data_IF_015550234391
#
_entry.id   IF_015550234391
#
_cell.length_a   1.000
_cell.length_b   1.000
_cell.length_c   1.000
_cell.angle_alpha   90.00
_cell.angle_beta   90.00
_cell.angle_gamma   90.00
#
_symmetry.space_group_name_H-M   'P 1'
#
loop_
_entity.id
_entity.type
_entity.pdbx_description
1 polymer ?
#
# COMPACT_ATOMS: atom_id res chain seq x y z
N UNK A 1 -38.64 33.38 -53.08
CA UNK A 1 -38.51 31.94 -53.39
C UNK A 1 -37.26 31.87 -52.29
N UNK A 2 -37.82 31.52 -51.08
CA UNK A 2 -36.42 31.77 -49.91
C UNK A 2 -35.83 29.72 -50.09
N UNK A 3 -34.78 29.91 -50.49
CA UNK A 3 -33.99 28.37 -50.41
C UNK A 3 -33.66 28.55 -48.59
N UNK A 4 -34.54 27.61 -48.00
CA UNK A 4 -33.61 26.98 -46.74
C UNK A 4 -32.59 25.76 -46.43
N UNK A 5 -31.39 26.16 -46.19
CA UNK A 5 -29.85 24.98 -46.04
C UNK A 5 -30.30 24.32 -44.97
N UNK A 6 -30.50 23.05 -44.67
CA UNK A 6 -30.25 22.50 -43.72
C UNK A 6 -28.82 21.92 -43.14
N UNK A 7 -28.27 22.40 -42.78
CA UNK A 7 -26.84 21.93 -41.89
C UNK A 7 -26.99 21.04 -41.08
N UNK A 8 -26.68 19.77 -41.36
CA UNK A 8 -26.96 18.56 -40.32
C UNK A 8 -25.94 19.16 -39.03
N UNK A 9 -26.81 18.52 -38.01
CA UNK A 9 -25.69 18.88 -37.08
C UNK A 9 -25.05 17.56 -36.40
N UNK A 10 -23.92 17.14 -36.48
CA UNK A 10 -22.77 16.32 -36.16
C UNK A 10 -22.89 16.32 -34.65
N UNK A 11 -23.88 15.50 -33.61
CA UNK A 11 -23.84 15.46 -32.64
C UNK A 11 -22.84 14.35 -31.93
N UNK A 12 -21.64 14.69 -32.45
CA UNK A 12 -20.64 14.04 -31.59
C UNK A 12 -20.37 13.29 -30.06
N UNK A 13 -21.19 12.11 -30.03
CA UNK A 13 -21.57 11.55 -28.68
C UNK A 13 -19.76 11.07 -28.04
N UNK A 14 -19.66 11.91 -26.89
CA UNK A 14 -19.05 12.28 -26.05
C UNK A 14 -18.70 10.57 -25.06
N UNK A 15 -18.40 10.25 -25.87
CA UNK A 15 -18.08 8.24 -24.69
C UNK A 15 -17.06 8.67 -23.86
N UNK A 16 -17.40 8.40 -22.86
CA UNK A 16 -16.17 8.76 -21.58
C UNK A 16 -15.08 7.56 -21.54
N UNK A 17 -14.16 7.94 -21.40
CA UNK A 17 -13.15 6.95 -21.30
C UNK A 17 -13.62 5.76 -20.36
N UNK A 18 -13.28 4.65 -20.75
CA UNK A 18 -13.65 3.78 -19.62
C UNK A 18 -12.81 3.64 -18.42
N UNK A 19 -13.72 4.38 -16.99
CA UNK A 19 -12.93 4.33 -16.28
C UNK A 19 -12.19 3.07 -15.76
N UNK A 20 -10.62 2.95 -16.07
CA UNK A 20 -9.89 2.12 -14.86
C UNK A 20 -10.09 1.27 -13.91
N UNK A 21 -11.26 0.47 -13.68
CA UNK A 21 -11.12 -0.34 -12.47
C UNK A 21 -10.21 -0.42 -11.46
N UNK A 22 -9.98 0.11 -10.43
CA UNK A 22 -9.23 0.16 -9.54
C UNK A 22 -8.56 -1.33 -9.42
N UNK A 23 -7.43 -1.46 -9.63
CA UNK A 23 -6.88 -3.42 -9.43
C UNK A 23 -7.35 -3.39 -7.63
N UNK A 24 -7.22 -4.75 -7.05
CA UNK A 24 -7.32 -4.75 -6.28
C UNK A 24 -5.61 -4.82 -5.91
N UNK A 25 -5.00 -4.49 -4.60
CA UNK A 25 -3.92 -4.66 -4.52
C UNK A 25 -3.66 -5.48 -3.43
N UNK A 26 -5.04 -6.17 -2.99
CA UNK A 26 -4.46 -7.38 -1.78
C UNK A 26 -4.99 -8.62 -2.87
N UNK A 27 -4.59 -10.22 -2.48
CA UNK A 27 -5.24 -10.72 -2.75
C UNK A 27 -6.06 -11.48 -2.45
N UNK A 28 -7.07 -12.18 -2.88
CA UNK A 28 -7.91 -12.79 -2.60
C UNK A 28 -7.85 -13.49 -0.83
N UNK A 29 -6.73 -14.24 -1.24
CA UNK A 29 -6.37 -14.83 0.44
C UNK A 29 -5.81 -14.21 1.35
N UNK A 30 -5.38 -12.85 1.07
CA UNK A 30 -5.24 -12.01 1.68
C UNK A 30 -5.99 -10.90 2.45
N UNK A 31 -7.16 -10.57 1.34
CA UNK A 31 -8.16 -10.38 2.26
C UNK A 31 -9.19 -11.46 2.85
N UNK A 32 -9.43 -12.17 3.12
CA UNK A 32 -9.97 -13.59 3.59
C UNK A 32 -9.12 -13.55 5.04
N UNK A 33 -7.68 -13.92 4.61
CA UNK A 33 -6.69 -13.62 6.18
C UNK A 33 -6.87 -12.80 6.91
N UNK A 34 -6.84 -11.07 6.65
CA UNK A 34 -7.41 -9.60 6.92
C UNK A 34 -8.75 -9.97 7.66
N UNK A 35 -9.67 -10.29 7.01
CA UNK A 35 -11.48 -10.10 7.42
C UNK A 35 -11.36 -11.09 8.63
N UNK A 36 -10.45 -12.75 8.36
CA UNK A 36 -10.95 -13.59 9.11
C UNK A 36 -9.85 -13.17 10.62
N UNK A 37 -9.63 -12.14 10.70
CA UNK A 37 -8.19 -12.00 11.84
C UNK A 37 -9.12 -11.64 13.14
N UNK A 38 -8.51 -12.14 14.44
CA UNK A 38 -9.38 -11.52 15.39
C UNK A 38 -9.54 -10.13 16.65
N UNK A 39 -8.34 -9.47 15.64
CA UNK A 39 -7.96 -8.05 15.89
C UNK A 39 -7.11 -6.97 15.34
N UNK A 40 -7.00 -6.16 15.74
CA UNK A 40 -5.82 -4.93 15.04
C UNK A 40 -4.43 -5.61 14.80
N UNK A 41 -4.09 -6.21 16.34
CA UNK A 41 -2.80 -6.27 16.36
C UNK A 41 -2.45 -7.43 15.08
N UNK A 42 -3.08 -8.33 14.83
CA UNK A 42 -3.28 -9.61 13.48
C UNK A 42 -3.59 -8.69 12.59
N UNK A 43 -4.27 -8.24 12.13
CA UNK A 43 -4.31 -7.36 10.86
C UNK A 43 -3.54 -6.70 10.68
N UNK A 44 -2.65 -6.08 11.73
CA UNK A 44 -1.61 -5.29 11.03
C UNK A 44 -0.56 -6.31 10.17
N UNK A 45 -0.55 -7.43 11.82
CA UNK A 45 0.54 -8.12 10.75
C UNK A 45 0.43 -8.88 9.20
N UNK A 46 -0.59 -9.37 9.26
CA UNK A 46 -1.33 -9.51 7.83
C UNK A 46 -0.78 -8.68 7.15
N UNK A 47 -1.35 -7.30 7.06
CA UNK A 47 -0.94 -6.69 6.17
C UNK A 47 0.61 -5.99 5.98
N UNK A 48 1.29 -6.18 7.02
CA UNK A 48 2.90 -5.97 7.15
C UNK A 48 3.43 -7.15 6.34
N UNK A 49 3.03 -8.47 6.30
CA UNK A 49 3.52 -9.68 5.76
C UNK A 49 3.08 -9.38 4.17
N UNK A 50 1.93 -8.68 3.63
CA UNK A 50 2.25 -8.67 2.05
C UNK A 50 2.62 -7.29 1.42
N UNK A 51 2.50 -6.40 2.50
CA UNK A 51 3.51 -4.97 2.19
C UNK A 51 4.89 -6.14 1.93
N UNK A 52 5.79 -6.83 2.77
CA UNK A 52 6.68 -7.46 2.81
C UNK A 52 7.05 -7.75 1.45
N UNK A 53 6.37 -8.52 0.98
CA UNK A 53 6.01 -9.81 0.01
C UNK A 53 6.02 -8.94 -1.10
N UNK A 54 5.19 -8.05 -1.16
CA UNK A 54 5.59 -6.80 -2.47
C UNK A 54 6.63 -6.15 -2.92
N UNK A 55 7.48 -6.13 -1.45
CA UNK A 55 8.57 -5.52 -1.31
C UNK A 55 9.61 -6.02 -2.10
N UNK A 56 9.77 -7.13 -1.51
CA UNK A 56 10.39 -8.74 -1.94
C UNK A 56 10.30 -9.12 -3.65
N UNK A 57 9.50 -9.17 -4.06
CA UNK A 57 8.77 -9.16 -5.50
C UNK A 57 9.06 -8.48 -6.47
N UNK A 58 9.20 -7.04 -5.97
CA UNK A 58 9.42 -5.84 -6.56
C UNK A 58 11.32 -5.89 -7.06
N UNK A 59 11.65 -6.36 -5.94
CA UNK A 59 13.30 -6.33 -5.83
C UNK A 59 13.92 -7.48 -7.13
N UNK A 60 13.15 -8.72 -6.36
CA UNK A 60 13.07 -9.96 -7.33
C UNK A 60 12.87 -9.80 -9.08
N UNK A 61 11.86 -8.46 -9.87
CA UNK A 61 11.47 -8.12 -10.87
C UNK A 61 12.36 -7.51 -11.24
N UNK A 62 13.44 -6.34 -10.47
CA UNK A 62 14.05 -5.60 -11.08
C UNK A 62 15.44 -5.84 -11.41
N UNK A 63 15.46 -7.62 -10.48
CA UNK A 63 16.67 -8.03 -10.98
C UNK A 63 16.61 -9.24 -12.24
N UNK A 64 15.37 -9.05 -12.83
CA UNK A 64 14.69 -10.51 -13.49
C UNK A 64 14.41 -11.92 -13.33
N UNK A 65 14.54 -11.71 -11.74
CA UNK A 65 13.53 -12.75 -11.14
C UNK A 65 12.49 -13.45 -12.08
N UNK A 66 12.00 -14.68 -11.84
CA UNK A 66 10.50 -15.06 -12.53
C UNK A 66 9.89 -15.30 -11.51
N UNK A 67 8.63 -15.12 -11.32
CA UNK A 67 7.54 -15.38 -10.73
C UNK A 67 7.10 -17.01 -10.88
N UNK A 68 7.03 -17.78 -9.57
CA UNK A 68 6.21 -19.16 -9.73
C UNK A 68 5.16 -19.47 -10.29
N UNK A 69 4.78 -20.42 -11.16
CA UNK A 69 3.58 -20.54 -11.86
C UNK A 69 2.21 -20.35 -10.78
N UNK A 70 1.53 -19.64 -10.95
CA UNK A 70 0.25 -19.50 -10.09
C UNK A 70 0.38 -18.41 -8.94
N UNK A 71 2.00 -17.78 -8.76
CA UNK A 71 1.58 -16.71 -8.21
C UNK A 71 1.14 -15.41 -8.27
N UNK A 72 -0.08 -15.07 -7.14
CA UNK A 72 -0.75 -14.08 -7.82
C UNK A 72 -0.48 -12.35 -8.15
N UNK A 73 0.86 -12.32 -8.07
CA UNK A 73 1.73 -11.30 -8.30
C UNK A 73 2.82 -11.14 -9.66
N UNK A 74 2.35 -13.06 -10.17
CA UNK A 74 3.63 -13.33 -10.84
C UNK A 74 3.41 -12.20 -12.57
N UNK A 75 2.25 -11.83 -12.78
CA UNK A 75 2.16 -10.38 -13.90
C UNK A 75 2.11 -8.62 -13.38
N UNK A 76 2.47 -8.63 -12.20
CA UNK A 76 2.67 -7.37 -11.29
C UNK A 76 3.95 -6.93 -11.85
N UNK A 77 4.38 -5.61 -12.09
CA UNK A 77 5.60 -4.88 -12.66
C UNK A 77 5.95 -4.71 -11.00
N UNK A 78 7.68 -4.03 -11.22
CA UNK A 78 8.05 -3.64 -10.06
C UNK A 78 6.93 -2.49 -9.37
N UNK A 79 6.58 -1.82 -10.27
CA UNK A 79 6.17 -0.17 -9.96
C UNK A 79 4.95 -0.75 -9.63
N UNK A 80 4.43 -1.35 -10.03
CA UNK A 80 2.70 -2.37 -9.18
C UNK A 80 2.93 -2.51 -8.15
N UNK A 81 4.18 -3.03 -8.06
CA UNK A 81 4.06 -4.21 -6.41
C UNK A 81 4.33 -3.36 -5.68
N UNK A 82 5.02 -1.76 -5.71
CA UNK A 82 5.09 -0.67 -4.92
C UNK A 82 4.03 -0.16 -4.84
N UNK A 83 3.58 0.33 -5.38
CA UNK A 83 1.80 1.22 -5.70
C UNK A 83 1.18 0.05 -5.00
N UNK A 84 0.92 -0.99 -5.04
CA UNK A 84 0.80 -1.81 -3.85
C UNK A 84 0.88 -2.28 -2.24
N UNK A 85 2.22 -1.86 -2.46
CA UNK A 85 2.71 -1.61 -1.09
C UNK A 85 2.35 -0.27 -0.61
N UNK A 86 2.27 0.79 -1.07
CA UNK A 86 1.75 1.79 -0.73
C UNK A 86 0.53 1.85 -0.25
N UNK A 87 -0.35 1.43 -1.34
CA UNK A 87 -2.16 1.06 -0.54
C UNK A 87 -2.27 0.00 0.70
N UNK A 88 -1.03 -0.91 0.95
CA UNK A 88 -1.12 -1.75 2.15
C UNK A 88 -0.85 -0.97 3.02
N UNK A 89 0.23 -0.21 3.13
CA UNK A 89 0.95 0.70 4.37
C UNK A 89 -0.09 1.55 4.53
N UNK A 90 -1.16 2.40 3.79
CA UNK A 90 -1.97 3.57 4.21
C UNK A 90 -2.94 2.66 4.80
N UNK A 91 -3.15 1.40 4.46
CA UNK A 91 -4.17 0.66 4.85
C UNK A 91 -4.61 0.14 6.17
N UNK A 92 -2.48 0.16 6.60
CA UNK A 92 -2.74 0.07 8.20
C UNK A 92 -2.53 1.27 8.88
N UNK A 93 -2.24 2.34 8.36
CA UNK A 93 -2.06 3.67 9.25
C UNK A 93 -3.38 3.69 9.73
N UNK A 94 -4.47 4.24 8.26
CA UNK A 94 -5.61 3.90 8.79
C UNK A 94 -6.61 3.01 9.47
N UNK A 95 -6.14 2.11 9.67
CA UNK A 95 -6.85 0.73 10.35
C UNK A 95 -6.13 1.16 12.06
N UNK A 96 -5.06 1.66 11.90
CA UNK A 96 -4.29 1.91 13.58
C UNK A 96 -4.91 3.05 14.07
N UNK A 97 -4.73 4.30 13.27
CA UNK A 97 -5.80 5.55 13.49
C UNK A 97 -6.59 5.36 14.24
N UNK A 98 -7.96 4.38 13.69
CA UNK A 98 -8.88 4.16 13.68
C UNK A 98 -9.26 3.74 15.39
N UNK A 99 -8.46 2.71 15.61
CA UNK A 99 -8.34 1.78 16.35
C UNK A 99 -7.78 2.44 17.86
N UNK A 100 -6.81 3.70 17.63
CA UNK A 100 -6.51 4.75 18.20
C UNK A 100 -7.40 5.90 18.63
N UNK A 101 -8.05 6.24 17.52
CA UNK A 101 -9.03 7.38 18.22
C UNK A 101 -10.51 7.01 18.89
N UNK A 102 -10.95 5.13 18.49
CA UNK A 102 -12.15 4.42 19.08
C UNK A 102 -11.81 2.64 19.69
N UNK A 103 -10.94 3.43 20.85
CA UNK A 103 -9.94 1.82 21.43
C UNK A 103 -11.21 1.39 21.96
N UNK A 104 -12.32 1.45 22.01
CA UNK A 104 -13.52 0.60 22.75
C UNK A 104 -14.50 -0.27 21.85
N UNK A 105 -13.79 0.48 20.58
CA UNK A 105 -14.45 -0.10 19.39
C UNK A 105 -13.82 -1.07 18.46
N UNK A 106 -12.43 -0.92 18.73
CA UNK A 106 -11.33 -1.66 18.39
C UNK A 106 -11.37 -3.42 19.32
N UNK A 107 -11.14 -3.74 18.74
CA UNK A 107 -10.78 -5.51 19.18
C UNK A 107 -9.41 -5.71 19.14
N UNK A 108 -8.97 -6.34 19.96
CA UNK A 108 -7.30 -6.32 20.27
C UNK A 108 -6.27 -5.38 20.84
N UNK A 109 -5.08 -5.83 20.49
CA UNK A 109 -4.00 -4.82 21.36
C UNK A 109 -3.21 -3.65 20.94
N UNK A 110 -4.16 -2.75 20.71
CA UNK A 110 -3.18 -1.51 20.00
C UNK A 110 -1.49 -1.14 20.30
N UNK A 111 -1.20 -1.34 21.70
CA UNK A 111 -0.62 -1.51 21.91
C UNK A 111 1.15 -2.24 21.44
N UNK A 112 0.62 -3.72 21.33
CA UNK A 112 1.19 -4.03 20.14
C UNK A 112 0.94 -4.86 18.89
N UNK A 113 -0.10 -3.73 18.34
CA UNK A 113 -0.09 -3.32 17.07
C UNK A 113 0.82 -2.00 16.16
N UNK A 114 0.83 -1.18 17.39
CA UNK A 114 1.49 -0.26 16.97
C UNK A 114 3.42 -0.36 17.11
N UNK A 115 3.69 -0.81 18.09
CA UNK A 115 4.70 -2.28 18.42
C UNK A 115 5.09 -2.51 17.28
N UNK A 116 4.37 -3.43 16.07
CA UNK A 116 4.31 -3.99 15.20
C UNK A 116 4.99 -3.33 14.19
N UNK A 117 4.06 -2.45 13.75
CA UNK A 117 3.90 -1.59 12.79
C UNK A 117 5.38 -0.71 12.99
N UNK A 118 5.92 -0.09 14.19
CA UNK A 118 6.89 0.57 13.97
C UNK A 118 7.92 -0.43 13.97
N UNK A 119 7.93 -1.76 14.38
CA UNK A 119 8.87 -2.53 13.69
C UNK A 119 9.27 -3.20 12.49
N UNK A 120 8.02 -3.28 11.82
CA UNK A 120 8.24 -4.00 10.44
C UNK A 120 8.49 -2.51 9.70
N UNK A 121 7.97 -1.47 9.99
CA UNK A 121 8.40 -0.37 9.11
C UNK A 121 9.93 -0.18 9.03
N UNK A 122 10.46 -0.29 10.06
CA UNK A 122 12.07 -0.21 10.08
C UNK A 122 12.96 -1.14 9.50
N UNK A 123 12.11 -2.65 9.34
CA UNK A 123 12.70 -3.34 8.64
C UNK A 123 12.27 -2.65 6.98
N UNK A 124 11.38 -2.24 6.53
CA UNK A 124 11.10 -1.96 4.97
C UNK A 124 11.73 -1.20 4.84
N UNK A 125 11.92 -0.53 5.63
CA UNK A 125 13.26 0.99 5.22
C UNK A 125 14.43 0.14 4.61
N UNK A 126 15.06 -0.62 5.22
CA UNK A 126 15.92 -1.33 4.60
C UNK A 126 15.57 -1.79 2.96
N UNK A 127 14.89 -2.31 2.82
CA UNK A 127 14.26 -2.92 1.74
C UNK A 127 14.31 -1.58 0.49
N UNK A 128 14.08 -0.53 1.12
CA UNK A 128 13.51 0.07 0.17
C UNK A 128 14.33 0.81 -0.30
N UNK A 129 15.52 1.07 0.74
CA UNK A 129 17.22 1.43 0.60
C UNK A 129 17.68 0.44 -0.25
N UNK A 130 17.62 -0.89 -0.64
CA UNK A 130 18.17 -2.00 -1.19
C UNK A 130 17.19 -1.69 -2.67
N UNK A 131 16.12 -1.70 -2.65
CA UNK A 131 15.38 -1.23 -4.08
C UNK A 131 15.45 0.31 -4.48
N UNK A 132 15.42 1.03 -3.85
CA UNK A 132 16.12 2.43 -4.53
C UNK A 132 17.63 2.30 -5.45
N UNK A 133 18.41 1.32 -4.35
CA UNK A 133 19.87 1.57 -5.30
C UNK A 133 19.89 0.55 -6.50
N UNK A 134 18.91 -0.58 -6.24
CA UNK A 134 18.89 -1.37 -7.67
C UNK A 134 18.00 -0.36 -8.82
N UNK A 135 16.92 0.16 -8.25
CA UNK A 135 16.62 1.05 -9.07
C UNK A 135 17.42 1.76 -10.09
N UNK A 136 18.50 2.56 -9.52
CA UNK A 136 18.98 3.90 -9.35
C UNK A 136 20.35 3.05 -10.79
N UNK A 137 20.90 1.65 -10.00
CA UNK A 137 22.03 0.53 -11.31
C UNK A 137 21.31 0.34 -12.33
N UNK A 138 19.52 -0.15 -12.18
CA UNK A 138 19.44 -0.09 -13.66
C UNK A 138 18.65 0.74 -14.15
N UNK A 139 18.60 2.16 -14.00
CA UNK A 139 18.26 3.39 -14.66
C UNK A 139 16.41 3.52 -14.82
N UNK A 140 16.34 2.64 -13.97
CA UNK A 140 14.40 2.68 -13.83
C UNK A 140 13.96 3.72 -12.64
N UNK A 141 13.62 5.07 -13.65
CA UNK A 141 13.60 6.38 -12.79
C UNK A 141 12.50 6.39 -12.53
N UNK A 142 10.89 5.70 -12.89
CA UNK A 142 9.49 5.65 -12.39
C UNK A 142 9.64 5.31 -11.46
N UNK A 143 10.36 4.17 -11.21
CA UNK A 143 10.54 2.92 -10.09
C UNK A 143 11.31 3.79 -8.99
N UNK A 144 12.47 4.69 -9.37
CA UNK A 144 12.79 5.77 -8.17
C UNK A 144 12.22 6.24 -7.54
N UNK A 145 11.28 6.79 -8.53
CA UNK A 145 10.26 8.08 -7.94
C UNK A 145 9.58 7.63 -6.98
N UNK A 146 8.77 5.89 -7.01
CA UNK A 146 8.32 5.47 -6.73
C UNK A 146 8.41 4.95 -4.96
N UNK A 147 10.11 4.95 -4.59
CA UNK A 147 10.31 4.10 -4.05
C UNK A 147 10.79 5.32 -3.41
N UNK A 148 11.35 6.76 -3.26
CA UNK A 148 11.23 7.87 -2.38
C UNK A 148 10.19 7.85 -1.82
N UNK A 149 9.21 8.11 -2.51
CA UNK A 149 7.80 8.31 -2.37
C UNK A 149 7.50 7.16 -1.17
N UNK A 150 7.49 6.26 -1.31
CA UNK A 150 7.15 4.92 -0.50
C UNK A 150 8.64 4.92 1.10
N UNK A 151 9.31 5.57 1.05
CA UNK A 151 10.43 6.03 2.06
C UNK A 151 9.76 7.00 2.83
N UNK A 152 8.86 7.67 2.62
CA UNK A 152 8.75 8.66 2.87
C UNK A 152 7.44 8.27 3.67
N UNK A 153 6.40 8.11 3.29
CA UNK A 153 5.29 7.10 4.06
C UNK A 153 5.98 6.51 4.79
N UNK A 154 6.73 5.66 4.28
CA UNK A 154 7.15 4.50 5.48
C UNK A 154 7.75 5.22 7.01
N UNK A 155 8.76 6.15 6.35
CA UNK A 155 9.26 6.96 7.78
C UNK A 155 7.85 7.67 8.56
N UNK A 156 7.17 8.07 7.71
CA UNK A 156 5.86 8.80 8.37
C UNK A 156 5.32 7.65 9.29
N UNK A 157 4.59 6.69 8.28
CA UNK A 157 4.46 5.69 9.68
C UNK A 157 4.68 4.61 10.61
N UNK A 158 6.00 5.08 10.78
CA UNK A 158 6.99 4.73 11.51
C UNK A 158 7.44 5.50 12.38
N UNK A 159 6.94 6.88 12.26
CA UNK A 159 7.35 8.09 13.43
C UNK A 159 5.75 8.10 14.33
N UNK A 160 4.34 7.73 13.33
CA UNK A 160 3.23 7.50 13.85
C UNK A 160 3.12 6.76 14.83
N UNK A 161 3.39 5.32 14.57
CA UNK A 161 3.30 4.59 15.47
C UNK A 161 4.36 4.19 16.78
N UNK A 162 5.36 5.05 17.07
CA UNK A 162 6.27 5.66 17.97
C UNK A 162 5.63 6.96 18.69
N UNK A 163 5.06 8.28 18.22
CA UNK A 163 4.51 8.72 19.10
C UNK A 163 2.89 8.39 19.69
N UNK A 164 2.37 7.47 19.36
CA UNK A 164 1.37 6.79 19.40
C UNK A 164 1.50 5.71 20.87
N UNK A 165 2.92 5.31 20.85
CA UNK A 165 3.52 4.41 21.69
C UNK A 165 3.51 5.04 22.97
N UNK A 166 4.52 6.36 22.57
CA UNK A 166 4.49 7.79 23.65
C UNK A 166 3.30 8.37 24.22
N UNK A 167 2.22 8.37 23.49
CA UNK A 167 1.36 8.66 24.11
C UNK A 167 0.58 8.13 25.48
N UNK A 168 0.40 6.39 24.69
CA UNK A 168 -0.27 5.48 25.72
C UNK A 168 0.91 5.06 26.58
N UNK A 169 2.17 5.21 26.58
CA UNK A 169 2.93 5.26 27.92
C UNK A 169 2.53 6.10 29.30
N UNK A 170 2.57 7.34 28.24
CA UNK A 170 1.97 8.57 29.30
C UNK A 170 0.35 8.60 29.93
N UNK A 171 -0.53 8.03 29.05
CA UNK A 171 -1.31 7.48 30.08
C UNK A 171 -1.54 6.58 31.30
N UNK A 172 -0.84 5.85 31.06
CA UNK A 172 -0.48 4.43 31.55
C UNK A 172 0.36 4.87 33.25
N UNK A 173 0.93 6.00 33.38
CA UNK A 173 1.79 6.75 34.42
C UNK A 173 0.82 7.50 35.33
N UNK A 174 0.05 8.11 34.79
CA UNK A 174 -1.12 9.00 35.37
C UNK A 174 -2.54 7.46 36.08
#
# INVERSE_FOLDING_TARGET
MFVKWMAPLLVFLLVPPPASRARDFLTAGEVESIQGAPGIDARVNLYMDAAERRLRSAAERVTGGESDEGDPLEFLTAEQMLEDYLRILRSVMFAVDDAFQEPKRAKGDISTALRRLKGRTGELLKRLRDLRRLSEEKQKEALWNLVNQADEITEAARAGAEEGLSILRAQRSR
#
